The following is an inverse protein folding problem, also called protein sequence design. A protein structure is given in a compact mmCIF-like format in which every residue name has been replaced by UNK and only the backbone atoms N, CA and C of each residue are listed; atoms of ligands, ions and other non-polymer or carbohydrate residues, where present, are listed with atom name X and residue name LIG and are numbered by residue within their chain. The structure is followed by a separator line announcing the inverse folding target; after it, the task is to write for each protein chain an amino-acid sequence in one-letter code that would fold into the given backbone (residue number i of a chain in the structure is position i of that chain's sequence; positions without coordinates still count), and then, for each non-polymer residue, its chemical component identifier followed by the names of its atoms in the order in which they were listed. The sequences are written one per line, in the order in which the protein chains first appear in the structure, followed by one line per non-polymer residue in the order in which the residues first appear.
data_IF_254557215148
#
_entry.id   IF_254557215148
#
_cell.length_a   1.000
_cell.length_b   1.000
_cell.length_c   1.000
_cell.angle_alpha   90.00
_cell.angle_beta   90.00
_cell.angle_gamma   90.00
#
_symmetry.space_group_name_H-M   'P 1'
#
loop_
_entity.id
_entity.type
_entity.pdbx_description
1 polymer ?
#
# COMPACT_ATOMS: atom_id res chain seq x y z
N UNK A 1 -11.68 -35.82 14.34
CA UNK A 1 -10.89 -35.41 13.22
C UNK A 1 -10.55 -34.07 13.45
N UNK A 2 -9.28 -33.60 13.71
CA UNK A 2 -8.99 -32.13 13.70
C UNK A 2 -8.19 -31.84 12.25
N UNK A 3 -9.14 -30.51 11.89
CA UNK A 3 -8.26 -29.78 10.77
C UNK A 3 -6.85 -28.76 10.84
N UNK A 4 -6.56 -29.30 9.75
CA UNK A 4 -5.12 -28.32 9.50
C UNK A 4 -4.95 -27.06 10.40
N UNK A 5 -4.30 -26.40 11.04
CA UNK A 5 -4.13 -25.27 11.73
C UNK A 5 -3.08 -24.37 10.56
N UNK A 6 -3.54 -23.44 9.79
CA UNK A 6 -3.38 -22.51 9.06
C UNK A 6 -2.54 -21.78 9.89
N UNK A 7 -1.10 -22.11 10.31
CA UNK A 7 0.61 -21.53 10.33
C UNK A 7 0.29 -19.92 9.87
N UNK A 8 -0.09 -18.39 10.48
CA UNK A 8 0.59 -17.81 9.56
C UNK A 8 1.65 -17.37 9.82
N UNK A 9 1.66 -16.39 7.87
CA UNK A 9 3.09 -16.79 7.92
C UNK A 9 4.04 -15.99 8.94
N UNK A 10 4.99 -16.07 9.11
CA UNK A 10 5.60 -15.42 10.28
C UNK A 10 7.02 -14.50 9.67
N UNK A 11 7.08 -13.12 9.86
CA UNK A 11 8.26 -12.21 9.41
C UNK A 11 8.07 -11.42 7.96
N UNK A 12 6.76 -10.44 8.03
CA UNK A 12 6.74 -9.38 7.67
C UNK A 12 7.80 -8.26 7.98
N UNK A 13 8.98 -7.68 8.08
CA UNK A 13 9.09 -6.60 8.91
C UNK A 13 8.87 -5.49 8.15
N UNK A 14 7.49 -4.60 8.99
CA UNK A 14 7.03 -3.74 8.77
C UNK A 14 8.17 -2.12 8.74
N UNK A 15 8.86 -2.08 7.91
CA UNK A 15 9.40 -0.59 7.49
C UNK A 15 8.34 0.41 7.84
N UNK A 16 7.74 0.92 8.70
CA UNK A 16 6.68 2.33 9.16
C UNK A 16 7.02 3.02 10.53
N UNK A 17 8.64 4.25 9.83
CA UNK A 17 8.61 4.99 10.58
C UNK A 17 8.21 6.08 9.71
N UNK A 18 6.68 6.58 9.85
CA UNK A 18 6.03 7.72 9.31
C UNK A 18 6.91 9.05 10.00
N UNK A 19 7.78 10.09 9.19
CA UNK A 19 8.53 11.44 9.75
C UNK A 19 7.19 12.00 9.87
N UNK A 20 7.18 12.53 10.89
CA UNK A 20 6.13 13.90 11.12
C UNK A 20 6.91 14.84 10.84
N UNK A 21 6.77 15.75 9.49
CA UNK A 21 7.19 17.08 9.44
C UNK A 21 6.23 18.18 9.92
N UNK A 22 6.97 18.74 11.18
CA UNK A 22 5.51 19.86 11.51
C UNK A 22 5.09 20.82 10.67
N UNK A 23 4.18 20.91 10.44
CA UNK A 23 3.16 21.89 9.75
C UNK A 23 2.96 23.16 10.81
N UNK A 24 3.37 24.00 10.58
CA UNK A 24 3.47 25.02 11.74
C UNK A 24 1.91 26.02 10.65
N UNK A 25 1.77 26.20 11.50
CA UNK A 25 -0.03 27.12 10.52
C UNK A 25 -1.29 27.13 11.09
N UNK A 26 -2.10 28.33 11.42
CA UNK A 26 -3.38 28.28 12.46
C UNK A 26 -4.51 28.05 11.50
N UNK A 27 -5.59 27.32 12.09
CA UNK A 27 -6.86 27.05 11.17
C UNK A 27 -7.45 27.89 10.75
N UNK A 28 -7.89 27.99 9.36
CA UNK A 28 -8.37 28.95 9.25
C UNK A 28 -10.42 28.39 9.60
N UNK A 29 -10.65 28.66 10.36
CA UNK A 29 -12.00 28.46 10.48
C UNK A 29 -13.08 29.73 9.18
N UNK A 30 -13.53 29.01 8.46
CA UNK A 30 -14.79 29.91 7.76
C UNK A 30 -15.78 28.87 7.64
N UNK A 31 -17.03 29.95 8.69
CA UNK A 31 -18.14 29.51 9.21
C UNK A 31 -19.45 30.62 8.16
N UNK A 32 -19.58 29.62 7.43
CA UNK A 32 -20.80 30.13 6.65
C UNK A 32 -22.45 29.22 7.19
N UNK A 33 -22.89 30.23 8.09
CA UNK A 33 -24.65 29.81 7.99
C UNK A 33 -25.12 31.19 7.65
N UNK A 34 -26.15 31.56 7.09
CA UNK A 34 -27.18 31.40 7.61
C UNK A 34 -28.42 30.81 6.58
N UNK A 35 -29.52 30.06 7.45
CA UNK A 35 -31.05 30.20 6.95
C UNK A 35 -31.50 31.48 6.42
N UNK A 36 -32.43 31.11 5.53
CA UNK A 36 -33.55 30.85 6.64
C UNK A 36 -34.98 30.30 5.43
N UNK A 37 -35.83 29.35 5.90
CA UNK A 37 -37.26 28.85 5.54
C UNK A 37 -38.23 30.28 5.47
N UNK A 38 -39.59 30.11 5.30
CA UNK A 38 -40.31 29.15 4.99
C UNK A 38 -41.43 29.96 3.70
N UNK A 39 -42.68 29.18 3.95
CA UNK A 39 -43.55 27.87 3.87
C UNK A 39 -44.39 27.74 2.15
N UNK A 40 -44.61 27.21 1.68
CA UNK A 40 -45.84 26.58 0.75
C UNK A 40 -46.20 25.20 0.39
N UNK A 41 -46.50 24.09 1.54
CA UNK A 41 -47.32 22.85 1.07
C UNK A 41 -48.94 23.70 0.94
N UNK A 42 -48.79 24.01 -0.81
CA UNK A 42 -50.39 23.85 -1.27
C UNK A 42 -50.52 22.55 -1.80
N UNK A 43 -51.52 21.72 -1.41
CA UNK A 43 -51.76 20.56 -2.28
C UNK A 43 -52.92 21.01 -3.39
N UNK A 44 -52.09 20.70 -4.13
CA UNK A 44 -52.99 20.44 -5.87
C UNK A 44 -53.26 19.10 -6.20
N UNK A 45 -53.90 18.22 -5.00
CA UNK A 45 -54.82 17.12 -6.13
C UNK A 45 -56.17 17.54 -6.48
N UNK A 46 -55.67 17.05 -7.67
CA UNK A 46 -57.23 16.63 -8.69
C UNK A 46 -56.63 16.86 -10.22
N UNK A 47 -56.37 16.53 -10.95
CA UNK A 47 -56.91 15.50 -12.19
C UNK A 47 -56.62 14.56 -13.07
N UNK A 48 -57.41 13.42 -13.86
CA UNK A 48 -56.82 12.00 -13.60
C UNK A 48 -56.32 12.17 -15.17
N UNK A 49 -55.95 11.15 -15.45
CA UNK A 49 -56.37 9.45 -16.04
C UNK A 49 -55.19 8.52 -16.13
N UNK A 50 -55.85 7.02 -15.86
CA UNK A 50 -54.78 5.90 -16.26
C UNK A 50 -54.69 5.20 -17.76
N UNK A 51 -53.31 5.74 -18.23
CA UNK A 51 -53.34 4.75 -19.01
C UNK A 51 -51.97 5.08 -19.71
N UNK A 52 -51.04 4.27 -20.45
CA UNK A 52 -50.82 2.53 -20.53
C UNK A 52 -49.23 2.26 -19.89
N UNK A 53 -49.02 1.15 -20.00
CA UNK A 53 -47.73 0.84 -20.22
C UNK A 53 -47.09 0.89 -21.24
N UNK A 54 -46.29 2.04 -21.30
CA UNK A 54 -45.69 2.14 -21.92
C UNK A 54 -44.34 0.73 -22.26
N UNK A 55 -44.79 0.28 -23.10
CA UNK A 55 -43.39 -0.29 -24.02
C UNK A 55 -42.30 0.02 -23.66
N UNK A 56 -41.03 -0.29 -22.80
CA UNK A 56 -39.88 0.65 -23.33
C UNK A 56 -39.35 0.96 -24.83
N UNK A 57 -39.85 1.43 -25.37
CA UNK A 57 -39.11 2.34 -26.49
C UNK A 57 -37.74 1.72 -26.65
N UNK A 58 -37.29 0.69 -27.71
CA UNK A 58 -36.54 -0.05 -27.71
C UNK A 58 -35.42 1.05 -28.28
N UNK A 59 -35.14 2.24 -27.53
CA UNK A 59 -34.18 2.86 -27.68
C UNK A 59 -32.78 2.76 -28.49
N UNK A 60 -32.66 2.63 -29.79
CA UNK A 60 -31.60 2.01 -30.82
C UNK A 60 -30.33 2.48 -30.23
N UNK A 61 -29.93 1.59 -29.25
CA UNK A 61 -28.38 0.77 -29.58
C UNK A 61 -27.10 2.06 -30.33
N UNK A 62 -27.47 3.31 -29.94
CA UNK A 62 -25.98 4.08 -30.57
C UNK A 62 -24.92 3.90 -29.58
N UNK A 63 -25.25 3.09 -28.21
CA UNK A 63 -24.31 2.88 -27.30
C UNK A 63 -23.26 1.69 -27.07
N UNK A 64 -23.96 0.43 -28.07
CA UNK A 64 -23.35 -0.90 -27.77
C UNK A 64 -21.76 -0.93 -28.05
N UNK A 65 -21.41 -0.14 -29.36
CA UNK A 65 -20.30 -0.11 -29.71
C UNK A 65 -19.17 0.56 -28.23
N UNK A 66 -19.64 1.33 -27.68
CA UNK A 66 -18.98 2.06 -26.42
C UNK A 66 -18.97 1.87 -25.56
N UNK A 67 -19.96 0.82 -24.91
CA UNK A 67 -19.86 -0.40 -23.78
C UNK A 67 -19.05 -1.94 -23.91
N UNK A 68 -19.09 -2.20 -25.18
CA UNK A 68 -17.91 -2.91 -25.71
C UNK A 68 -16.41 -2.76 -25.39
N UNK A 69 -16.23 -1.20 -25.82
CA UNK A 69 -14.63 -0.62 -25.83
C UNK A 69 -14.53 -0.73 -24.31
N UNK A 70 -15.20 -0.08 -23.58
CA UNK A 70 -14.80 -0.08 -21.74
C UNK A 70 -14.95 -1.40 -21.38
N UNK A 71 -16.35 -2.20 -21.87
CA UNK A 71 -15.46 -3.95 -21.53
C UNK A 71 -14.04 -4.41 -22.05
N UNK A 72 -13.68 -4.01 -23.00
CA UNK A 72 -11.97 -4.39 -23.44
C UNK A 72 -11.19 -3.81 -22.73
N UNK A 73 -11.62 -2.33 -22.13
CA UNK A 73 -10.26 -1.98 -21.64
C UNK A 73 -10.33 -2.25 -20.39
N UNK A 74 -11.29 -2.23 -19.47
CA UNK A 74 -11.43 -3.23 -18.50
C UNK A 74 -10.84 -4.30 -18.00
N UNK A 75 -10.93 -5.42 -19.20
CA UNK A 75 -10.74 -6.74 -19.23
C UNK A 75 -9.03 -6.33 -19.90
N UNK A 76 -8.62 -5.29 -20.33
CA UNK A 76 -7.12 -5.30 -21.12
C UNK A 76 -6.54 -4.89 -19.65
N UNK A 77 -6.92 -3.95 -18.59
CA UNK A 77 -6.41 -3.89 -17.16
C UNK A 77 -6.01 -4.52 -16.73
N UNK A 78 -7.12 -5.34 -16.34
CA UNK A 78 -7.22 -6.49 -15.35
C UNK A 78 -6.15 -7.51 -15.83
N UNK A 79 -5.81 -7.58 -17.11
CA UNK A 79 -5.24 -8.64 -17.44
C UNK A 79 -3.30 -7.99 -17.63
N UNK A 80 -3.22 -6.74 -17.59
CA UNK A 80 -2.19 -5.98 -17.56
C UNK A 80 -1.63 -5.94 -16.26
N UNK A 81 -2.70 -5.89 -15.05
CA UNK A 81 -2.09 -5.84 -13.68
C UNK A 81 -1.90 -6.72 -13.36
N UNK A 82 -2.60 -7.86 -13.61
CA UNK A 82 -2.28 -9.50 -13.23
C UNK A 82 -0.47 -10.04 -13.83
N UNK A 83 -0.36 -9.12 -15.27
CA UNK A 83 1.25 -9.51 -16.26
C UNK A 83 2.11 -8.62 -14.85
N UNK A 84 1.53 -7.61 -14.41
CA UNK A 84 2.63 -6.43 -13.80
C UNK A 84 2.75 -6.80 -12.66
N UNK A 85 2.03 -7.51 -11.99
CA UNK A 85 1.93 -8.17 -10.57
C UNK A 85 3.20 -9.07 -10.45
N UNK A 86 2.89 -10.19 -11.37
CA UNK A 86 3.50 -11.51 -11.64
C UNK A 86 5.18 -10.89 -11.97
N UNK A 87 5.38 -9.52 -13.13
CA UNK A 87 6.98 -9.50 -13.09
C UNK A 87 7.32 -9.14 -12.53
N UNK A 88 6.44 -7.96 -11.10
CA UNK A 88 6.81 -6.80 -10.35
C UNK A 88 7.77 -7.95 -9.35
N UNK A 89 6.93 -9.24 -9.29
CA UNK A 89 7.51 -10.13 -7.90
C UNK A 89 8.42 -10.57 -8.59
N UNK A 90 8.67 -11.31 -9.95
CA UNK A 90 9.61 -11.71 -10.39
C UNK A 90 10.98 -10.73 -9.81
N UNK A 91 10.63 -9.74 -10.65
CA UNK A 91 11.96 -8.25 -10.88
C UNK A 91 12.69 -8.45 -9.15
N UNK A 92 11.81 -8.43 -8.36
CA UNK A 92 11.99 -7.88 -6.94
C UNK A 92 12.58 -9.46 -6.01
N UNK A 93 11.90 -10.67 -6.68
CA UNK A 93 13.16 -11.55 -5.86
C UNK A 93 14.05 -11.53 -6.50
N UNK A 94 14.32 -11.77 -7.95
CA UNK A 94 15.47 -11.65 -8.45
C UNK A 94 16.52 -10.65 -7.90
N UNK A 95 16.31 -9.45 -7.55
CA UNK A 95 16.98 -8.20 -6.94
C UNK A 95 17.47 -8.37 -5.68
N UNK A 96 16.27 -8.86 -4.66
CA UNK A 96 16.35 -9.63 -3.28
C UNK A 96 17.53 -10.16 -3.04
N UNK A 97 17.46 -11.49 -3.83
CA UNK A 97 17.91 -12.53 -4.29
C UNK A 97 19.94 -12.14 -4.70
N UNK A 98 19.70 -11.37 -5.56
CA UNK A 98 21.42 -10.99 -5.82
C UNK A 98 21.70 -10.27 -5.30
N UNK A 99 21.15 -8.81 -4.16
CA UNK A 99 21.62 -8.03 -2.89
C UNK A 99 22.02 -9.23 -1.84
N UNK A 100 21.32 -10.09 -1.72
CA UNK A 100 21.58 -10.80 -0.44
C UNK A 100 23.05 -12.13 -0.84
N UNK A 101 22.74 -12.88 -2.06
CA UNK A 101 24.12 -13.38 -1.92
C UNK A 101 25.38 -12.40 -2.24
N UNK A 102 25.53 -10.86 -2.33
CA UNK A 102 26.48 -10.35 -2.50
C UNK A 102 26.75 -9.38 -0.74
N UNK A 103 25.99 -9.13 0.58
CA UNK A 103 25.61 -8.36 1.30
C UNK A 103 26.57 -9.56 2.16
N UNK A 104 26.02 -11.07 2.54
CA UNK A 104 26.80 -11.84 3.01
C UNK A 104 28.31 -12.20 3.05
N UNK A 105 28.61 -12.34 2.40
CA UNK A 105 30.09 -12.03 2.06
C UNK A 105 30.71 -10.71 2.54
N UNK A 106 30.09 -9.80 2.13
CA UNK A 106 30.88 -8.36 2.24
C UNK A 106 30.83 -8.41 4.11
N UNK A 107 29.35 -8.94 5.01
CA UNK A 107 29.23 -8.78 6.26
C UNK A 107 30.39 -9.91 6.60
N UNK A 108 30.50 -11.04 6.43
CA UNK A 108 31.29 -11.51 6.97
C UNK A 108 32.56 -10.99 7.06
N UNK A 109 33.60 -10.72 5.84
CA UNK A 109 34.91 -9.88 5.75
C UNK A 109 34.79 -8.83 6.89
N UNK A 110 33.56 -8.01 7.16
CA UNK A 110 33.37 -6.62 7.65
C UNK A 110 33.43 -7.28 9.53
N UNK A 111 33.33 -8.13 9.92
CA UNK A 111 32.60 -9.01 11.02
C UNK A 111 34.09 -9.58 11.10
N UNK A 112 34.74 -10.29 10.19
CA UNK A 112 35.93 -10.69 10.64
C UNK A 112 37.10 -9.49 10.86
N UNK A 113 37.05 -8.38 10.26
CA UNK A 113 37.87 -7.28 10.15
C UNK A 113 37.76 -6.54 11.68
N UNK A 114 36.80 -6.74 12.87
CA UNK A 114 36.24 -5.92 13.64
C UNK A 114 36.76 -7.06 14.89
N UNK A 115 36.43 -8.07 14.64
CA UNK A 115 37.00 -8.87 15.37
C UNK A 115 38.25 -8.75 15.72
N UNK A 116 39.07 -9.09 14.49
CA UNK A 116 40.39 -9.03 14.48
C UNK A 116 40.94 -7.45 15.29
N UNK A 117 40.15 -6.53 15.10
CA UNK A 117 40.85 -5.58 15.30
C UNK A 117 40.61 -5.69 17.37
N UNK A 118 39.45 -5.90 17.67
CA UNK A 118 38.92 -5.98 19.06
C UNK A 118 39.90 -7.04 19.80
N UNK A 119 40.24 -8.38 18.89
CA UNK A 119 41.04 -9.00 19.84
C UNK A 119 42.68 -8.61 20.06
N UNK A 120 43.22 -7.72 18.81
CA UNK A 120 44.23 -6.85 18.83
C UNK A 120 44.30 -5.83 20.29
N UNK A 121 43.03 -5.47 20.41
CA UNK A 121 43.04 -4.35 21.48
C UNK A 121 42.73 -5.05 23.12
N UNK A 122 42.25 -5.95 22.93
CA UNK A 122 42.11 -6.67 24.12
C UNK A 122 42.92 -7.67 24.44
N UNK A 123 43.85 -8.04 23.34
CA UNK A 123 45.42 -8.55 23.84
C UNK A 123 46.33 -7.36 23.99
N UNK A 124 46.09 -6.43 23.91
CA UNK A 124 46.98 -5.03 24.17
C UNK A 124 47.29 -4.76 25.82
N UNK A 125 45.54 -4.70 25.79
CA UNK A 125 44.99 -4.51 27.32
C UNK A 125 45.69 -5.64 28.26
N UNK A 126 45.69 -6.80 28.19
CA UNK A 126 46.00 -8.15 29.06
C UNK A 126 47.61 -8.25 28.84
N UNK A 127 48.22 -7.54 28.09
CA UNK A 127 49.21 -7.54 28.33
C UNK A 127 50.23 -6.22 29.12
N UNK A 128 49.10 -4.76 29.08
CA UNK A 128 49.68 -3.71 29.84
C UNK A 128 49.18 -4.22 30.99
N UNK A 129 48.29 -4.46 31.14
CA UNK A 129 47.98 -5.33 32.92
C UNK A 129 48.66 -5.69 33.63
N UNK A 130 49.61 -7.01 32.87
CA UNK A 130 50.39 -8.19 33.39
C UNK A 130 51.86 -7.21 33.86
N UNK A 131 52.06 -6.12 32.72
CA UNK A 131 52.95 -5.26 32.80
C UNK A 131 52.68 -4.48 33.94
N UNK A 132 51.78 -4.01 34.38
CA UNK A 132 51.31 -3.11 35.92
C UNK A 132 51.69 -3.83 37.05
N UNK A 133 51.53 -4.90 37.37
CA UNK A 133 50.88 -5.87 38.02
C UNK A 133 52.45 -6.63 38.40
N UNK A 134 53.62 -6.35 38.15
CA UNK A 134 54.57 -7.05 37.87
C UNK A 134 55.62 -5.41 38.58
#
# INVERSE_FOLDING_TARGET
MAGPHKTPPRFVPTLTDVVHMPAEGPPVVVQLEPAPAPPQAQAQALQASPASPSLPDRVVDDGQPRHFEEYMVHRVMQRVDMVLDQHLRKAIAQVVQEQTRFLVPRLRAEVETVVRHAVYEALAQELAGDHDAV
#
